data_IF_432633795673
#
_entry.id   IF_432633795673
#
_cell.length_a   1.000
_cell.length_b   1.000
_cell.length_c   1.000
_cell.angle_alpha   90.00
_cell.angle_beta   90.00
_cell.angle_gamma   90.00
#
_symmetry.space_group_name_H-M   'P 1'
#
loop_
_entity.id
_entity.type
_entity.pdbx_description
1 polymer ?
#
# COMPACT_ATOMS: atom_id res chain seq x y z
N UNK A 1 12.46 6.25 9.49
CA UNK A 1 12.81 7.48 8.58
C UNK A 1 11.65 6.94 7.44
N UNK A 2 12.65 5.94 6.72
CA UNK A 2 12.40 6.07 5.30
C UNK A 2 10.16 5.96 5.15
N UNK A 3 9.90 5.12 6.15
CA UNK A 3 8.31 4.82 6.07
C UNK A 3 7.47 5.93 6.28
N UNK A 4 8.33 6.72 7.26
CA UNK A 4 7.77 8.34 7.30
C UNK A 4 7.64 8.90 5.85
N UNK A 5 8.91 9.31 5.10
CA UNK A 5 9.09 9.74 4.05
C UNK A 5 7.90 8.84 2.81
N UNK A 6 7.98 7.73 2.90
CA UNK A 6 7.23 6.99 1.69
C UNK A 6 5.66 7.76 2.03
N UNK A 7 5.49 7.68 3.60
CA UNK A 7 3.83 8.48 3.87
C UNK A 7 3.37 9.56 3.33
N UNK A 8 4.77 10.64 3.39
CA UNK A 8 4.30 12.11 3.00
C UNK A 8 4.48 11.97 1.06
N UNK A 9 5.39 11.26 0.87
CA UNK A 9 5.63 11.55 -0.80
C UNK A 9 4.25 10.55 -1.82
N UNK A 10 4.27 9.55 -1.42
CA UNK A 10 3.26 8.61 -1.67
C UNK A 10 1.62 8.88 -1.59
N UNK A 11 1.27 9.58 0.31
CA UNK A 11 0.08 10.40 0.22
C UNK A 11 0.13 11.36 -1.00
N UNK A 12 1.25 12.36 -1.18
CA UNK A 12 0.63 13.53 -2.05
C UNK A 12 0.37 12.77 -2.70
N UNK A 13 1.41 12.03 -4.21
CA UNK A 13 0.94 11.11 -5.41
C UNK A 13 -0.61 10.66 -4.97
N UNK A 14 -0.77 9.81 -4.06
CA UNK A 14 -2.23 9.61 -4.46
C UNK A 14 -3.03 10.95 -4.56
N UNK A 15 -3.35 11.50 -3.94
CA UNK A 15 -4.00 13.12 -3.68
C UNK A 15 -4.16 13.44 -5.44
N UNK A 16 -2.74 13.46 -6.08
CA UNK A 16 -2.93 14.11 -7.37
C UNK A 16 -3.51 12.72 -8.44
N UNK A 17 -3.45 11.92 -8.44
CA UNK A 17 -3.89 10.31 -8.84
C UNK A 17 -5.32 10.41 -8.98
N UNK A 18 -5.96 10.97 -7.54
CA UNK A 18 -7.26 10.84 -7.47
C UNK A 18 -8.00 11.26 -8.69
N UNK A 19 -7.54 12.73 -9.26
CA UNK A 19 -7.92 13.43 -10.01
C UNK A 19 -7.91 13.06 -11.92
N UNK A 20 -6.85 11.93 -11.73
CA UNK A 20 -6.71 11.45 -13.33
C UNK A 20 -6.72 9.82 -13.52
N UNK A 21 -6.91 9.45 -12.59
CA UNK A 21 -6.53 7.83 -12.86
C UNK A 21 -7.57 7.37 -13.74
N UNK A 22 -7.14 6.47 -14.44
CA UNK A 22 -8.15 5.76 -15.45
C UNK A 22 -8.54 4.51 -14.91
N UNK A 23 -10.02 4.21 -15.92
CA UNK A 23 -10.84 3.00 -15.41
C UNK A 23 -10.03 2.28 -15.40
N UNK A 24 -9.18 1.39 -16.74
CA UNK A 24 -8.08 1.11 -16.78
C UNK A 24 -7.34 0.43 -15.49
N UNK A 25 -6.38 1.73 -15.26
CA UNK A 25 -5.72 1.54 -14.08
C UNK A 25 -6.63 1.21 -12.35
N UNK A 26 -7.99 2.03 -12.09
CA UNK A 26 -8.94 1.27 -11.56
C UNK A 26 -9.23 -0.32 -11.46
N UNK A 27 -9.19 -0.60 -12.22
CA UNK A 27 -9.76 -2.20 -12.50
C UNK A 27 -7.71 -3.22 -12.30
N UNK A 28 -6.76 -2.14 -12.21
CA UNK A 28 -5.50 -3.21 -11.75
C UNK A 28 -5.55 -3.03 -10.67
N UNK A 29 -6.01 -1.73 -9.92
CA UNK A 29 -5.34 -1.81 -8.72
C UNK A 29 -6.69 -2.83 -7.82
N UNK A 30 -7.87 -3.33 -8.13
CA UNK A 30 -9.09 -3.97 -7.98
C UNK A 30 -8.22 -5.34 -7.97
N UNK A 31 -7.92 -6.28 -9.44
CA UNK A 31 -7.22 -7.36 -9.23
C UNK A 31 -6.12 -7.64 -8.47
N UNK A 32 -5.34 -6.24 -8.26
CA UNK A 32 -4.28 -6.62 -7.14
C UNK A 32 -4.55 -6.49 -5.72
N UNK A 33 -5.52 -5.94 -5.56
CA UNK A 33 -5.98 -5.78 -4.09
C UNK A 33 -6.89 -7.50 -3.92
N UNK A 34 -7.24 -7.72 -4.49
CA UNK A 34 -8.53 -8.88 -4.65
C UNK A 34 -7.07 -10.53 -4.47
N UNK A 35 -6.12 -10.16 -5.56
CA UNK A 35 -4.80 -11.26 -5.13
C UNK A 35 -4.03 -11.24 -3.80
N UNK A 36 -3.79 -9.41 -3.39
CA UNK A 36 -3.56 -9.93 -2.01
C UNK A 36 -4.46 -10.53 -0.95
N UNK A 37 -5.66 -10.22 -0.95
CA UNK A 37 -6.76 -10.96 0.10
C UNK A 37 -6.76 -12.47 -0.07
N UNK A 38 -6.85 -12.70 -1.28
CA UNK A 38 -6.82 -14.41 -1.46
C UNK A 38 -5.30 -15.00 -0.62
N UNK A 39 -4.59 -14.43 -1.15
CA UNK A 39 -3.08 -14.73 -0.49
C UNK A 39 -3.04 -14.50 0.94
N UNK A 40 -3.66 -13.51 1.36
CA UNK A 40 -3.45 -13.14 2.92
C UNK A 40 -4.67 -14.58 3.46
N UNK A 41 -5.82 -14.65 2.63
CA UNK A 41 -6.62 -15.73 3.42
C UNK A 41 -5.38 -16.99 3.45
N UNK A 42 -4.91 -17.42 2.64
CA UNK A 42 -4.08 -18.81 2.24
C UNK A 42 -3.13 -18.85 3.41
N UNK A 43 -2.55 -17.99 4.01
CA UNK A 43 -1.61 -17.84 4.80
C UNK A 43 -0.12 -18.41 4.49
N UNK A 44 0.29 -19.13 3.60
CA UNK A 44 1.58 -20.19 3.57
C UNK A 44 2.38 -19.20 3.31
N UNK A 45 3.80 -19.95 2.98
CA UNK A 45 4.54 -18.81 2.26
C UNK A 45 4.92 -18.27 1.00
N UNK A 46 4.25 -18.76 0.13
CA UNK A 46 3.99 -18.27 -1.06
C UNK A 46 2.67 -17.07 -1.15
N UNK A 47 2.10 -17.26 -0.31
CA UNK A 47 1.37 -15.80 0.20
C UNK A 47 2.05 -14.65 0.49
N UNK A 48 2.74 -14.66 1.76
CA UNK A 48 3.64 -13.75 1.96
C UNK A 48 4.43 -13.12 0.31
N UNK A 49 4.87 -13.43 -0.59
CA UNK A 49 5.35 -13.09 -1.76
C UNK A 49 4.13 -12.28 -2.64
N UNK A 50 3.71 -13.18 -2.77
CA UNK A 50 2.52 -12.53 -3.53
C UNK A 50 1.87 -11.47 -2.76
N UNK A 51 1.62 -11.32 -1.78
CA UNK A 51 1.21 -10.07 -1.48
C UNK A 51 2.40 -8.78 -1.25
N UNK A 52 3.64 -9.28 -0.96
CA UNK A 52 4.83 -8.07 -1.31
C UNK A 52 4.55 -7.51 -2.46
N UNK A 53 4.81 -8.11 -3.73
CA UNK A 53 4.97 -8.23 -5.04
C UNK A 53 3.86 -7.31 -5.78
N UNK A 54 2.35 -8.07 -5.48
CA UNK A 54 0.58 -7.15 -5.17
C UNK A 54 1.14 -5.68 -4.83
N UNK A 55 1.77 -5.66 -3.44
CA UNK A 55 1.31 -4.33 -2.65
C UNK A 55 2.49 -3.25 -3.63
N UNK A 56 3.49 -3.79 -3.71
CA UNK A 56 4.69 -2.96 -4.65
C UNK A 56 4.02 -2.49 -6.04
N UNK A 57 3.27 -3.34 -6.55
CA UNK A 57 2.58 -2.74 -7.67
C UNK A 57 1.56 -2.54 -7.68
N UNK A 58 0.54 -2.59 -6.72
CA UNK A 58 -0.43 -1.38 -5.73
C UNK A 58 -0.28 0.13 -6.04
N UNK A 59 1.00 -0.07 -5.14
CA UNK A 59 1.17 1.79 -4.45
C UNK A 59 2.08 2.25 -5.73
N UNK A 60 2.66 1.56 -6.75
CA UNK A 60 3.87 2.43 -7.94
C UNK A 60 2.30 2.45 -9.36
N UNK A 61 0.98 1.82 -9.35
CA UNK A 61 0.10 1.81 -10.37
C UNK A 61 -0.51 3.59 -9.64
N UNK A 62 -0.73 3.62 -8.63
CA UNK A 62 -1.11 4.82 -7.53
C UNK A 62 0.10 6.09 -8.05
N UNK A 63 0.98 5.79 -8.16
CA UNK A 63 2.29 6.80 -8.37
C UNK A 63 2.09 7.13 -9.42
N UNK A 64 2.61 6.13 -10.67
CA UNK A 64 2.64 6.16 -11.94
C UNK A 64 1.10 7.26 -12.64
N UNK A 65 -0.45 7.03 -12.32
CA UNK A 65 -1.15 7.53 -12.38
C UNK A 65 -0.78 9.09 -11.88
N UNK A 66 -0.48 9.59 -11.05
CA UNK A 66 -0.56 11.39 -10.35
C UNK A 66 0.28 11.86 -11.75
N UNK A 67 1.12 11.03 -12.79
CA UNK A 67 2.09 11.95 -13.75
C UNK A 67 3.10 12.38 -13.39
N UNK A 68 3.32 12.22 -11.86
CA UNK A 68 4.46 12.84 -11.25
C UNK A 68 5.80 11.91 -11.75
N UNK A 69 6.66 11.79 -12.66
CA UNK A 69 7.97 10.52 -12.91
C UNK A 69 8.94 11.35 -11.80
N UNK A 70 9.04 11.73 -11.80
CA UNK A 70 9.96 12.70 -10.45
C UNK A 70 10.33 11.91 -8.95
N UNK A 71 8.86 12.00 -8.83
CA UNK A 71 8.21 11.39 -7.56
C UNK A 71 8.54 10.01 -7.59
N UNK A 72 7.94 9.30 -8.92
CA UNK A 72 7.82 7.67 -9.04
C UNK A 72 9.12 7.27 -8.85
N UNK A 73 10.50 7.66 -9.70
CA UNK A 73 11.23 7.61 -9.20
C UNK A 73 12.34 7.49 -7.87
N UNK A 74 11.96 8.53 -7.23
CA UNK A 74 11.84 8.71 -5.85
C UNK A 74 11.53 7.51 -4.53
N UNK A 75 10.25 7.12 -4.89
CA UNK A 75 9.21 6.46 -4.30
C UNK A 75 10.00 4.68 -4.49
N UNK A 76 10.29 4.57 -6.17
CA UNK A 76 10.83 3.49 -6.84
C UNK A 76 12.36 3.16 -5.56
N UNK A 77 12.78 3.86 -5.34
CA UNK A 77 14.28 3.85 -4.44
C UNK A 77 13.90 3.68 -3.05
N UNK A 78 12.84 4.33 -2.50
CA UNK A 78 12.77 3.89 -1.46
C UNK A 78 11.57 2.70 -0.72
N UNK A 79 11.01 1.88 -1.82
CA UNK A 79 10.31 0.82 -1.66
C UNK A 79 11.06 -0.47 -1.96
N UNK A 80 12.01 -0.58 -0.92
CA UNK A 80 12.73 -2.29 -1.30
C UNK A 80 11.75 -3.13 -0.59
N UNK A 81 11.85 -4.48 -1.44
CA UNK A 81 10.55 -5.27 -1.58
C UNK A 81 10.90 -5.96 -0.40
N UNK A 82 12.60 -6.22 0.02
CA UNK A 82 13.04 -7.13 1.30
C UNK A 82 12.23 -6.19 2.29
N UNK A 83 12.18 -5.33 2.79
CA UNK A 83 11.76 -4.24 3.66
C UNK A 83 10.07 -4.68 3.67
N UNK A 84 9.49 -4.25 3.02
CA UNK A 84 7.97 -4.72 2.66
C UNK A 84 7.69 -6.15 2.84
N UNK A 85 8.29 -6.93 2.17
CA UNK A 85 8.18 -8.52 2.83
C UNK A 85 8.52 -8.69 4.51
N UNK A 86 9.53 -8.04 4.87
CA UNK A 86 9.82 -8.66 6.32
C UNK A 86 8.51 -7.88 6.83
N UNK A 87 7.93 -6.11 6.86
CA UNK A 87 6.51 -5.67 7.61
C UNK A 87 5.79 -6.94 7.61
N UNK A 88 5.52 -7.45 6.29
CA UNK A 88 4.35 -8.14 6.21
C UNK A 88 4.32 -9.66 7.31
N UNK A 89 5.48 -10.21 6.94
CA UNK A 89 6.04 -11.76 7.92
C UNK A 89 5.67 -11.15 9.89
N UNK A 90 5.70 -10.19 10.04
CA UNK A 90 5.38 -9.90 11.27
C UNK A 90 3.91 -9.08 11.96
N UNK A 91 2.88 -9.40 10.99
CA UNK A 91 1.73 -8.90 10.86
C UNK A 91 0.71 -9.84 11.51
N UNK A 92 0.05 -9.55 12.87
CA UNK A 92 -1.01 -10.40 13.10
C UNK A 92 -2.27 -10.06 12.37
N UNK A 93 -2.96 -11.75 12.24
CA UNK A 93 -3.99 -11.56 10.61
C UNK A 93 -4.80 -10.48 11.35
N UNK A 94 -5.34 -10.17 12.33
CA UNK A 94 -6.28 -8.87 12.67
C UNK A 94 -5.14 -7.89 11.50
N UNK A 95 -4.02 -7.33 11.89
CA UNK A 95 -3.81 -6.02 11.13
C UNK A 95 -3.70 -6.35 9.93
N UNK A 96 -3.49 -7.89 8.91
CA UNK A 96 -2.95 -7.98 7.29
C UNK A 96 -4.91 -7.60 6.88
N UNK A 97 -5.90 -8.12 7.42
CA UNK A 97 -6.74 -7.84 7.52
C UNK A 97 -7.18 -6.54 7.26
N UNK A 98 -6.43 -5.77 8.00
CA UNK A 98 -7.33 -3.57 8.15
C UNK A 98 -5.97 -3.33 6.58
N UNK A 99 -5.04 -3.82 6.84
CA UNK A 99 -4.34 -3.47 5.23
C UNK A 99 -4.85 -3.86 3.98
N UNK A 100 -5.67 -4.88 3.90
CA UNK A 100 -6.58 -5.27 3.05
C UNK A 100 -7.47 -4.43 2.76
N UNK A 101 -8.34 -4.08 3.84
CA UNK A 101 -9.69 -3.20 3.98
C UNK A 101 -9.37 -1.62 3.76
N UNK A 102 -7.93 -1.40 4.06
CA UNK A 102 -7.60 0.00 3.48
C UNK A 102 -6.93 0.02 2.10
N UNK A 103 -6.50 -0.73 1.41
CA UNK A 103 -6.24 -0.76 -0.42
C UNK A 103 -7.48 -1.00 -0.95
N UNK A 104 -8.63 -1.36 -0.14
CA UNK A 104 -10.06 -1.60 -0.74
C UNK A 104 -10.44 0.32 -0.97
N UNK A 105 -10.68 1.02 0.56
CA UNK A 105 -10.66 2.13 0.83
C UNK A 105 -10.32 3.03 -0.14
N UNK A 106 -8.56 3.02 -0.22
CA UNK A 106 -7.97 3.35 -1.28
C UNK A 106 -8.36 3.92 -2.98
N UNK A 107 -9.18 2.49 -3.00
CA UNK A 107 -9.24 2.08 -4.26
C UNK A 107 -10.67 3.07 -4.63
N UNK A 108 -11.68 3.20 -3.67
CA UNK A 108 -12.69 4.25 -3.67
C UNK A 108 -12.59 5.57 -3.40
N UNK A 109 -11.65 5.76 -2.78
CA UNK A 109 -10.73 6.98 -2.70
C UNK A 109 -10.44 7.68 -4.23
N UNK A 110 -9.67 6.77 -4.60
CA UNK A 110 -9.38 6.93 -6.21
C UNK A 110 -10.56 7.01 -7.33
N UNK A 111 -11.27 6.29 -6.90
CA UNK A 111 -12.65 5.87 -7.99
C UNK A 111 -13.68 7.36 -7.93
N UNK A 112 -13.31 7.51 -6.09
CA UNK A 112 -14.34 8.74 -6.01
C UNK A 112 -13.67 10.40 -6.99
N UNK A 113 -12.52 10.22 -7.13
CA UNK A 113 -11.56 11.55 -7.42
C UNK A 113 -10.97 12.53 -6.25
N UNK A 114 -11.91 11.93 -4.57
CA UNK A 114 -11.55 12.71 -3.62
C UNK A 114 -10.16 12.47 -3.28
N UNK A 115 -9.42 13.92 -4.12
CA UNK A 115 -7.83 14.02 -2.96
C UNK A 115 -7.76 14.03 -2.12
N UNK A 116 -8.05 14.44 -0.94
CA UNK A 116 -7.81 14.70 0.23
C UNK A 116 -7.97 13.46 1.46
N UNK A 117 -9.51 12.54 0.76
CA UNK A 117 -9.48 11.22 1.52
C UNK A 117 -8.54 10.58 0.82
N UNK A 118 -8.47 10.42 -0.54
CA UNK A 118 -6.93 9.50 -1.39
C UNK A 118 -5.60 9.80 -0.70
N UNK A 119 -5.01 11.14 -0.31
CA UNK A 119 -3.97 11.32 0.24
C UNK A 119 -3.97 11.19 1.93
N UNK A 120 -5.45 10.93 2.51
CA UNK A 120 -5.28 10.73 3.83
C UNK A 120 -5.28 9.24 4.60
N UNK A 121 -5.92 8.02 3.15
CA UNK A 121 -6.07 7.07 3.28
C UNK A 121 -4.75 6.27 2.93
N UNK A 122 -4.19 6.25 1.87
CA UNK A 122 -2.72 6.52 1.73
C UNK A 122 -1.78 6.86 3.02
N UNK A 123 -1.69 7.50 3.82
CA UNK A 123 -1.09 8.27 4.59
C UNK A 123 -1.25 7.45 5.91
N UNK A 124 -2.27 7.10 6.28
CA UNK A 124 -2.68 6.15 7.36
C UNK A 124 -2.48 5.12 7.00
N UNK A 125 -2.64 4.51 6.09
CA UNK A 125 -2.31 2.74 5.52
C UNK A 125 -0.98 2.89 5.63
N UNK A 126 0.45 3.53 5.27
CA UNK A 126 1.73 3.51 5.30
C UNK A 126 1.99 3.44 6.82
N UNK A 127 1.42 4.63 7.62
CA UNK A 127 1.71 4.56 8.60
C UNK A 127 1.17 3.36 9.74
N UNK A 128 0.37 3.03 9.75
CA UNK A 128 -0.06 1.71 10.04
C UNK A 128 0.55 0.46 9.88
N UNK A 129 1.32 0.41 8.91
CA UNK A 129 2.40 -0.86 8.92
C UNK A 129 3.73 -0.53 10.04
N UNK A 130 3.90 0.38 10.73
CA UNK A 130 4.90 0.83 11.76
C UNK A 130 4.66 0.30 12.82
N UNK A 131 3.16 0.18 12.95
CA UNK A 131 2.63 -0.37 14.38
C UNK A 131 3.28 -1.68 15.22
N UNK A 132 3.60 -1.40 16.09
CA UNK A 132 4.47 -3.38 16.53
C UNK A 132 3.04 -3.78 17.18
N UNK A 133 2.54 -5.22 16.93
CA UNK A 133 1.17 -5.59 17.36
C UNK A 133 2.02 -5.74 18.95
N UNK A 134 0.79 -5.29 19.65
CA UNK A 134 0.48 -5.43 21.06
C UNK A 134 1.02 -6.88 21.58
N UNK A 135 2.19 -7.38 22.01
CA UNK A 135 2.04 -8.44 22.42
C UNK A 135 3.96 -9.40 21.95
N UNK A 136 4.45 -8.15 20.95
CA UNK A 136 5.62 -8.49 20.66
C UNK A 136 6.96 -7.76 21.26
N UNK A 137 6.95 -8.41 22.58
CA UNK A 137 7.63 -7.94 23.19
C UNK A 137 9.10 -7.91 22.94
N UNK A 138 9.77 -7.00 22.44
CA UNK A 138 11.44 -7.43 22.52
C UNK A 138 12.04 -7.65 23.71
N UNK A 139 12.51 -9.15 23.36
CA UNK A 139 13.15 -9.61 24.59
C UNK A 139 14.56 -8.69 24.25
N UNK A 140 15.45 -8.14 25.38
CA UNK A 140 15.94 -7.60 25.61
C UNK A 140 17.61 -8.07 24.84
#
# INVERSE_FOLDING_TARGET
EITNLRAILESFGAGIAAGKISQMKLSRLETLAEKMEVAAATGDKRALESITESNSEFHMVIINASGNIRLAEVIASLAHPLLIRRRFSGFAPARLQRSMAHHREIIDALRAGDNSWASAIVKSHILASQVADAGTTRLP
#
